data_IF_153608486989
#
_entry.id   IF_153608486989
#
_cell.length_a   1.000
_cell.length_b   1.000
_cell.length_c   1.000
_cell.angle_alpha   90.00
_cell.angle_beta   90.00
_cell.angle_gamma   90.00
#
_symmetry.space_group_name_H-M   'P 1'
#
loop_
_entity.id
_entity.type
_entity.pdbx_description
1 polymer ?
#
# COMPACT_ATOMS: atom_id res chain seq x y z
N UNK A 1 -26.17 1.70 9.57
CA UNK A 1 -25.56 1.65 9.67
C UNK A 1 -24.95 1.18 9.33
N UNK A 2 -24.34 1.21 9.10
CA UNK A 2 -23.64 0.88 9.00
C UNK A 2 -22.64 0.71 9.02
N UNK A 3 -22.11 0.45 8.62
CA UNK A 3 -21.27 0.05 8.85
C UNK A 3 -20.99 -0.42 8.86
N UNK A 4 -21.20 -0.66 9.36
CA UNK A 4 -20.76 -1.42 9.91
C UNK A 4 -19.90 -1.90 10.09
N UNK A 5 -19.59 -1.59 10.79
CA UNK A 5 -18.30 -2.24 10.88
C UNK A 5 -18.25 -3.42 11.46
N UNK A 6 -16.66 -4.38 10.82
CA UNK A 6 -16.11 -5.36 11.22
C UNK A 6 -15.44 -5.10 12.38
N UNK A 7 -15.39 -5.10 13.50
CA UNK A 7 -14.61 -4.56 15.01
C UNK A 7 -13.52 -4.96 14.37
N UNK A 8 -12.36 -3.67 14.94
CA UNK A 8 -11.15 -3.52 14.55
C UNK A 8 -10.67 -3.13 12.96
N UNK A 9 -11.59 -2.84 12.21
CA UNK A 9 -11.39 -2.46 10.50
C UNK A 9 -10.99 -0.40 10.94
N UNK A 10 -11.60 -0.03 11.49
CA UNK A 10 -11.35 1.48 11.32
C UNK A 10 -9.92 1.67 12.48
N UNK A 11 -9.52 1.14 13.69
CA UNK A 11 -8.54 1.42 14.54
C UNK A 11 -7.22 0.83 13.34
N UNK A 12 -7.44 -0.27 12.48
CA UNK A 12 -6.73 -1.10 11.76
C UNK A 12 -6.18 0.59 10.96
N UNK A 13 -7.20 0.73 10.53
CA UNK A 13 -6.67 1.53 9.17
C UNK A 13 -6.33 3.16 9.83
N UNK A 14 -6.89 2.84 10.73
CA UNK A 14 -5.98 4.70 11.78
C UNK A 14 -4.52 4.60 11.89
N UNK A 15 -4.06 3.37 12.55
CA UNK A 15 -2.81 2.98 12.68
C UNK A 15 -1.72 2.64 11.51
N UNK A 16 -2.62 2.22 10.05
CA UNK A 16 -2.06 2.09 9.13
C UNK A 16 -1.48 3.28 8.21
N UNK A 17 -2.63 4.27 8.37
CA UNK A 17 -2.45 5.54 8.24
C UNK A 17 -1.18 6.40 9.21
N UNK A 18 -1.05 6.17 10.36
CA UNK A 18 -0.01 6.53 11.02
C UNK A 18 1.03 6.48 10.59
N UNK A 19 1.11 5.23 10.42
CA UNK A 19 2.32 4.75 10.13
C UNK A 19 2.77 5.07 8.74
N UNK A 20 2.01 5.22 7.56
CA UNK A 20 2.39 5.79 6.48
C UNK A 20 3.03 7.04 6.82
N UNK A 21 2.20 8.28 7.67
CA UNK A 21 2.52 9.50 7.86
C UNK A 21 4.11 9.60 8.18
N UNK A 22 4.27 8.45 9.73
CA UNK A 22 5.97 8.36 10.01
C UNK A 22 6.70 8.02 9.29
N UNK A 23 6.66 6.74 8.22
CA UNK A 23 7.37 6.41 7.15
C UNK A 23 7.68 7.63 5.91
N UNK A 24 6.72 8.50 5.66
CA UNK A 24 6.87 9.69 4.68
C UNK A 24 7.59 10.19 5.37
N UNK A 25 7.58 10.75 6.60
CA UNK A 25 8.17 11.88 6.99
C UNK A 25 10.07 11.36 7.31
N UNK A 26 10.33 10.05 7.57
CA UNK A 26 11.58 9.43 7.32
C UNK A 26 12.31 9.35 6.37
N UNK A 27 11.60 9.28 5.02
CA UNK A 27 12.01 8.83 4.34
C UNK A 27 12.55 9.67 2.98
N UNK A 28 12.19 10.80 3.33
CA UNK A 28 12.86 12.24 2.13
C UNK A 28 13.61 11.94 1.79
N UNK A 29 14.83 11.38 1.86
CA UNK A 29 16.06 11.95 1.32
C UNK A 29 16.88 10.43 1.14
N UNK A 30 16.36 9.56 1.43
CA UNK A 30 17.14 8.47 1.57
C UNK A 30 15.94 7.33 1.24
N UNK A 31 16.78 6.04 1.18
CA UNK A 31 15.92 4.67 0.88
C UNK A 31 15.66 3.96 2.46
N UNK A 32 14.08 3.56 2.30
CA UNK A 32 13.91 3.22 3.96
C UNK A 32 12.83 1.92 3.05
N UNK A 33 13.20 0.66 3.82
CA UNK A 33 12.24 -0.09 3.96
C UNK A 33 11.43 -0.58 5.23
N UNK A 34 10.36 -0.68 5.75
CA UNK A 34 9.78 -0.91 7.04
C UNK A 34 8.63 -1.95 6.62
N UNK A 35 8.25 -2.62 7.63
CA UNK A 35 6.77 -3.14 7.84
C UNK A 35 5.79 -2.18 8.55
N UNK A 36 4.80 -1.96 7.99
CA UNK A 36 3.93 -0.50 8.64
C UNK A 36 2.61 -0.94 9.42
N UNK A 37 2.90 -2.68 9.10
CA UNK A 37 1.47 -3.18 9.76
C UNK A 37 1.34 -2.76 11.49
N UNK A 38 0.52 -2.80 11.48
CA UNK A 38 -0.31 -1.82 13.13
C UNK A 38 0.14 -3.47 13.98
N UNK A 39 1.33 -3.89 14.44
CA UNK A 39 1.60 -4.85 15.20
C UNK A 39 1.06 -4.90 16.54
N UNK A 40 0.68 -4.14 17.34
CA UNK A 40 -0.17 -4.05 18.22
C UNK A 40 -1.46 -4.53 18.83
N UNK A 41 -1.80 -4.90 17.01
CA UNK A 41 -3.41 -5.75 17.17
C UNK A 41 -2.84 -6.84 16.47
N UNK A 42 -2.23 -7.48 16.21
CA UNK A 42 -1.92 -9.30 16.40
C UNK A 42 -2.89 -9.70 16.68
N UNK A 43 -2.81 -9.79 18.31
CA UNK A 43 -3.53 -10.43 19.16
C UNK A 43 -4.82 -10.26 19.07
N UNK A 44 -5.60 -9.11 18.16
CA UNK A 44 -7.07 -8.86 17.61
C UNK A 44 -7.63 -9.77 16.35
N UNK A 45 -6.70 -10.44 15.84
CA UNK A 45 -6.67 -11.29 14.66
C UNK A 45 -6.02 -12.32 14.70
N UNK A 46 -6.72 -13.71 13.93
CA UNK A 46 -6.71 -14.96 14.20
C UNK A 46 -4.93 -15.52 14.07
N UNK A 47 -4.87 -14.97 12.83
CA UNK A 47 -3.53 -15.27 12.44
C UNK A 47 -2.85 -13.49 12.39
N UNK A 48 -2.63 -12.81 12.85
CA UNK A 48 -2.54 -12.06 13.40
C UNK A 48 -2.74 -10.63 12.43
N UNK A 49 -2.17 -9.46 12.36
CA UNK A 49 -2.59 -7.79 12.17
C UNK A 49 -2.18 -7.98 10.19
N UNK A 50 -1.21 -9.75 9.74
CA UNK A 50 -0.73 -9.14 8.47
C UNK A 50 0.54 -8.94 8.35
N UNK A 51 0.43 -8.56 7.02
CA UNK A 51 1.77 -7.70 6.42
C UNK A 51 1.66 -6.43 5.54
N UNK A 52 2.45 -5.23 5.77
CA UNK A 52 2.36 -4.10 4.75
C UNK A 52 3.75 -4.02 4.62
N UNK A 53 4.62 -4.33 4.17
CA UNK A 53 6.35 -4.57 4.05
C UNK A 53 6.17 -3.13 2.58
N UNK A 54 6.58 -1.77 3.01
CA UNK A 54 6.88 -1.25 2.20
C UNK A 54 8.03 -0.53 1.62
N UNK A 55 8.28 0.07 0.82
CA UNK A 55 9.50 1.02 0.72
C UNK A 55 9.50 2.09 0.18
N UNK A 56 10.78 3.22 0.18
CA UNK A 56 10.82 4.19 -0.62
C UNK A 56 11.88 4.08 -1.36
N UNK A 57 11.35 4.33 -2.61
CA UNK A 57 12.42 4.07 -3.76
C UNK A 57 13.07 5.10 -3.44
N UNK A 58 14.21 5.18 -3.61
CA UNK A 58 15.18 6.80 -3.89
C UNK A 58 15.00 7.15 -5.65
N UNK A 59 15.81 8.46 -5.75
CA UNK A 59 15.73 8.25 -6.85
C UNK A 59 16.57 7.89 -8.07
N UNK A 60 16.63 6.76 -8.14
CA UNK A 60 17.54 6.28 -9.10
C UNK A 60 17.01 5.53 -10.32
N UNK A 61 17.50 5.46 -11.35
CA UNK A 61 17.13 5.18 -12.59
C UNK A 61 16.05 4.29 -13.15
N UNK A 62 16.02 2.91 -12.16
CA UNK A 62 15.32 2.16 -12.54
C UNK A 62 13.31 2.20 -12.24
N UNK A 63 13.38 2.99 -11.35
CA UNK A 63 11.98 3.33 -10.68
C UNK A 63 11.44 4.45 -11.04
N UNK A 64 10.45 4.91 -10.86
CA UNK A 64 9.80 6.64 -10.63
C UNK A 64 10.60 7.16 -9.65
N UNK A 65 11.24 8.33 -9.60
CA UNK A 65 11.99 8.88 -8.58
C UNK A 65 10.91 9.11 -7.39
N UNK A 66 11.70 8.57 -6.25
CA UNK A 66 10.61 8.50 -5.37
C UNK A 66 9.13 8.73 -5.07
N UNK A 67 8.99 7.20 -5.43
CA UNK A 67 7.82 6.49 -5.07
C UNK A 67 7.97 5.97 -3.78
N UNK A 68 6.46 5.77 -3.59
CA UNK A 68 6.11 5.20 -1.94
C UNK A 68 5.74 3.28 -2.75
N UNK A 69 6.35 2.55 -2.41
CA UNK A 69 6.45 1.28 -2.84
C UNK A 69 5.84 0.71 -1.52
N UNK A 70 4.19 -0.42 -2.23
CA UNK A 70 4.02 -1.33 -1.26
C UNK A 70 4.24 -2.92 -1.87
N UNK A 71 5.84 -3.23 -1.17
CA UNK A 71 6.27 -4.36 -1.81
C UNK A 71 5.91 -5.73 -2.05
N UNK A 72 4.86 -6.13 -0.23
CA UNK A 72 4.02 -7.15 -0.14
C UNK A 72 3.04 -6.49 1.09
N UNK A 73 1.63 -7.29 0.24
CA UNK A 73 0.53 -6.96 1.79
C UNK A 73 -0.04 -8.41 1.76
N UNK A 74 -0.61 -8.35 3.18
CA UNK A 74 -1.32 -9.26 3.46
C UNK A 74 -2.24 -8.72 4.57
N UNK A 75 -4.06 -9.05 4.12
CA UNK A 75 -4.65 -8.19 5.00
C UNK A 75 -5.51 -9.16 5.79
N UNK A 76 -5.48 -8.87 7.09
CA UNK A 76 -6.67 -9.94 8.01
C UNK A 76 -7.72 -10.40 7.27
N UNK A 77 -7.59 -11.71 7.40
CA UNK A 77 -9.10 -12.19 6.30
C UNK A 77 -10.28 -11.34 7.27
N UNK A 78 -10.51 -10.98 8.54
CA UNK A 78 -11.77 -10.94 8.83
C UNK A 78 -12.17 -9.41 8.84
N UNK A 79 -10.92 -8.70 8.09
CA UNK A 79 -10.90 -7.37 7.81
C UNK A 79 -10.99 -7.14 6.42
N UNK A 80 -11.00 -8.14 5.70
CA UNK A 80 -10.32 -8.33 4.18
C UNK A 80 -11.56 -8.18 3.46
N UNK A 81 -11.85 -7.32 2.20
CA UNK A 81 -13.17 -7.28 1.46
C UNK A 81 -13.53 -5.92 2.41
N UNK A 82 -13.16 -5.24 3.42
CA UNK A 82 -14.16 -4.24 3.91
C UNK A 82 -13.51 -2.91 3.48
N UNK A 83 -12.98 -3.03 2.34
CA UNK A 83 -12.39 -1.92 1.89
C UNK A 83 -10.70 -1.18 2.75
N UNK A 84 -10.61 -1.99 3.72
CA UNK A 84 -9.37 -1.37 4.16
C UNK A 84 -7.83 -0.74 3.55
N UNK A 85 -7.78 -1.55 1.84
CA UNK A 85 -6.92 -1.34 1.36
C UNK A 85 -6.85 -0.10 0.32
N UNK A 86 -8.12 0.10 -0.29
CA UNK A 86 -8.80 1.42 -1.24
C UNK A 86 -8.75 2.18 -0.26
N UNK A 87 -9.00 2.31 1.36
CA UNK A 87 -9.49 3.85 2.15
C UNK A 87 -8.01 4.28 1.76
N UNK A 88 -6.86 3.04 2.33
CA UNK A 88 -5.30 3.24 2.84
C UNK A 88 -5.25 4.25 1.40
N UNK A 89 -4.85 3.50 0.22
CA UNK A 89 -4.63 3.87 -1.38
C UNK A 89 -5.20 5.39 -1.54
N UNK A 90 -6.40 5.72 -0.93
CA UNK A 90 -7.16 7.11 -0.55
C UNK A 90 -6.29 7.90 0.00
N UNK A 91 -5.96 7.62 0.89
CA UNK A 91 -5.15 8.04 1.86
C UNK A 91 -3.59 8.83 1.22
N UNK A 92 -3.10 7.99 0.42
CA UNK A 92 -1.90 8.32 -0.09
C UNK A 92 -2.01 8.68 -1.12
N UNK A 93 -2.69 8.91 -1.61
CA UNK A 93 -3.08 9.48 -3.19
C UNK A 93 -3.59 10.68 -2.65
N UNK A 94 -3.89 11.06 -1.70
CA UNK A 94 -4.62 12.82 -1.03
C UNK A 94 -3.72 13.17 -0.26
N UNK A 95 -2.52 12.69 0.29
CA UNK A 95 -1.19 13.05 1.09
C UNK A 95 -0.18 12.07 0.65
N UNK A 96 -0.02 12.76 -0.58
CA UNK A 96 1.00 12.23 -1.32
C UNK A 96 2.82 12.56 -0.35
N UNK A 97 2.73 13.59 -0.05
CA UNK A 97 3.98 14.19 0.84
C UNK A 97 4.92 14.37 -0.36
N UNK A 98 6.05 13.79 -0.53
CA UNK A 98 7.61 14.18 -1.64
C UNK A 98 7.06 13.04 -2.72
N UNK A 99 6.68 11.94 -2.16
CA UNK A 99 6.40 11.39 -3.11
C UNK A 99 5.39 11.06 -4.66
N UNK A 100 6.10 11.05 -5.90
CA UNK A 100 5.99 11.34 -7.42
C UNK A 100 4.68 9.89 -7.57
N UNK A 101 4.75 9.18 -7.16
CA UNK A 101 3.70 7.69 -7.39
C UNK A 101 3.86 6.56 -6.33
N UNK A 102 3.11 5.79 -6.37
CA UNK A 102 2.88 4.50 -5.85
C UNK A 102 2.80 3.68 -6.74
N UNK A 103 3.82 2.62 -5.54
CA UNK A 103 3.70 1.20 -6.81
C UNK A 103 3.53 0.10 -6.00
N UNK A 104 2.40 -0.75 -7.05
CA UNK A 104 2.18 -2.03 -5.52
C UNK A 104 3.10 -3.17 -6.61
N UNK A 105 4.13 -3.94 -6.22
CA UNK A 105 4.79 -5.28 -6.42
C UNK A 105 4.41 -6.62 -6.53
N UNK A 106 5.13 -7.26 -7.56
CA UNK A 106 4.74 -8.81 -7.59
C UNK A 106 3.15 -9.15 -7.15
N UNK A 107 2.69 -8.38 -8.08
CA UNK A 107 0.96 -8.82 -8.04
C UNK A 107 0.92 -10.41 -8.53
N UNK A 108 -0.32 -10.89 -8.35
CA UNK A 108 -0.56 -11.97 -8.63
C UNK A 108 -1.71 -12.03 -10.00
N UNK A 109 -0.74 -12.15 -11.16
CA UNK A 109 -1.47 -11.87 -12.18
C UNK A 109 -3.03 -12.13 -12.70
N UNK A 110 -3.29 -13.10 -12.18
CA UNK A 110 -4.69 -13.28 -12.25
C UNK A 110 -5.82 -12.81 -11.09
N UNK A 111 -5.27 -12.09 -10.62
CA UNK A 111 -5.51 -11.82 -9.00
C UNK A 111 -6.33 -10.45 -8.94
N UNK A 112 -7.34 -10.73 -8.33
CA UNK A 112 -8.40 -9.30 -8.30
C UNK A 112 -7.81 -7.70 -7.34
N UNK A 113 -6.99 -7.57 -7.29
CA UNK A 113 -5.89 -7.04 -7.02
C UNK A 113 -5.63 -6.09 -8.13
N UNK A 114 -5.00 -6.92 -9.06
CA UNK A 114 -3.89 -6.66 -10.40
C UNK A 114 -5.48 -5.33 -11.15
N UNK A 115 -6.49 -6.39 -11.17
CA UNK A 115 -7.57 -6.11 -11.80
C UNK A 115 -8.09 -4.31 -11.39
N UNK A 116 -8.43 -4.89 -9.77
CA UNK A 116 -8.84 -3.60 -9.87
C UNK A 116 -8.17 -2.06 -9.59
N UNK A 117 -6.84 -2.45 -9.69
CA UNK A 117 -5.49 -1.08 -9.42
C UNK A 117 -5.93 -0.65 -11.09
N UNK A 118 -6.05 -1.36 -12.25
CA UNK A 118 -5.71 -1.56 -13.90
C UNK A 118 -6.87 -0.39 -13.92
N UNK A 119 -8.12 -1.28 -13.54
CA UNK A 119 -9.59 -0.83 -13.89
C UNK A 119 -10.37 0.70 -12.97
N UNK A 120 -9.96 0.78 -11.80
CA UNK A 120 -10.54 1.15 -11.11
C UNK A 120 -9.93 2.20 -10.38
N UNK A 121 -8.51 2.46 -10.76
CA UNK A 121 -7.50 3.31 -9.79
C UNK A 121 -6.46 3.43 -10.88
N UNK A 122 -6.43 3.53 -12.02
CA UNK A 122 -5.85 4.10 -13.00
C UNK A 122 -4.23 3.43 -13.52
N UNK A 123 -4.21 2.46 -12.74
CA UNK A 123 -2.49 2.30 -12.54
C UNK A 123 -2.54 1.69 -13.53
N UNK A 124 -1.13 1.81 -14.16
CA UNK A 124 -0.49 0.72 -15.42
C UNK A 124 0.60 -0.26 -14.60
N UNK A 125 0.70 -1.06 -15.57
CA UNK A 125 1.76 -2.57 -15.48
C UNK A 125 3.18 -1.67 -15.90
N UNK A 126 4.17 -1.62 -15.34
CA UNK A 126 5.36 -1.12 -15.39
C UNK A 126 6.03 -2.08 -15.90
N UNK A 127 6.16 -3.14 -15.22
CA UNK A 127 7.00 -4.38 -15.54
C UNK A 127 6.38 -5.90 -14.71
N UNK A 128 7.15 -6.52 -15.26
CA UNK A 128 7.25 -8.34 -15.11
C UNK A 128 7.90 -8.46 -14.01
N UNK A 129 8.12 -8.94 -12.67
CA UNK A 129 9.04 -9.62 -12.09
C UNK A 129 9.42 -11.06 -12.62
N UNK A 130 10.66 -11.61 -12.31
CA UNK A 130 11.39 -12.36 -12.88
C UNK A 130 9.89 -14.05 -12.94
N UNK A 131 9.36 -14.01 -12.07
CA UNK A 131 8.26 -14.82 -11.40
C UNK A 131 6.94 -14.97 -12.26
N UNK A 132 7.03 -13.63 -13.19
CA UNK A 132 6.03 -13.32 -14.08
C UNK A 132 5.07 -12.27 -12.97
N UNK A 133 4.78 -12.39 -12.53
CA UNK A 133 4.17 -11.44 -11.58
C UNK A 133 4.38 -10.03 -11.85
N UNK A 134 3.23 -9.04 -12.40
CA UNK A 134 3.55 -7.99 -12.65
C UNK A 134 3.96 -6.51 -11.35
N UNK A 135 4.08 -5.63 -11.68
CA UNK A 135 4.53 -4.54 -11.05
C UNK A 135 3.52 -3.51 -11.54
N UNK A 136 2.83 -2.18 -10.62
CA UNK A 136 1.78 -1.65 -11.16
C UNK A 136 1.92 -0.35 -10.40
N UNK A 137 1.90 0.56 -11.08
CA UNK A 137 2.04 2.12 -10.55
C UNK A 137 1.36 2.98 -10.73
N UNK A 138 1.10 4.00 -10.09
CA UNK A 138 0.22 5.05 -10.54
C UNK A 138 0.97 6.56 -10.13
N UNK A 139 1.60 7.30 -11.01
CA UNK A 139 2.46 8.49 -10.62
C UNK A 139 1.43 9.45 -10.63
N UNK A 140 1.54 10.22 -9.40
CA UNK A 140 0.46 11.48 -8.85
C UNK A 140 0.87 12.61 -10.02
N UNK A 141 -0.19 13.44 -10.54
CA UNK A 141 -0.02 14.24 -11.03
C UNK A 141 0.31 15.78 -10.92
N UNK A 142 1.45 16.33 -11.31
CA UNK A 142 1.51 17.38 -11.40
C UNK A 142 0.74 18.78 -11.25
N UNK A 143 0.78 19.69 -10.67
CA UNK A 143 -0.38 21.09 -10.33
C UNK A 143 0.48 21.56 -11.18
#
# INVERSE_FOLDING_TARGET
>A
MSNHSVPGRQEYLSRLVERYEQFAADSSDKFLSEDLTPREMDKDFENGAGYWWCRHMSRTALSGNGVFCIANVYVPERIRGQGVFGEFLDHIMNNPHHYTGVELESLDPDGRLIKYLVSERGFTVVREDFDGCPTARYMFKED
#
